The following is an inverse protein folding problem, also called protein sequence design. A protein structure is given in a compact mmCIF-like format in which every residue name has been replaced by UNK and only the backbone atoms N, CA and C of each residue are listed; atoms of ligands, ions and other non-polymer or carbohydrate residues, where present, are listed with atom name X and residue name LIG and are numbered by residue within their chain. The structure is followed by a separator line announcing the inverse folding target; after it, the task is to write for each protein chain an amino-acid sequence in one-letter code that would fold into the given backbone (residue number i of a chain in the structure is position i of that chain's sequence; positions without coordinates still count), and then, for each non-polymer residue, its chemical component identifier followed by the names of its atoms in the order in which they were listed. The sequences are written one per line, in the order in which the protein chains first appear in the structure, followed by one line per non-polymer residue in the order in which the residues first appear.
data_IF_257955329030
#
_entry.id   IF_257955329030
#
_cell.length_a   1.000
_cell.length_b   1.000
_cell.length_c   1.000
_cell.angle_alpha   90.00
_cell.angle_beta   90.00
_cell.angle_gamma   90.00
#
_symmetry.space_group_name_H-M   'P 1'
#
loop_
_entity.id
_entity.type
_entity.pdbx_description
1 polymer ?
#
# COMPACT_ATOMS: atom_id res chain seq x y z
N UNK A 1 -25.86 -5.80 34.42
CA UNK A 1 -25.81 -7.49 34.35
C UNK A 1 -26.73 -8.09 34.36
N UNK A 2 -27.50 -8.16 35.18
CA UNK A 2 -29.09 -8.40 35.78
C UNK A 2 -29.98 -8.79 34.64
N UNK A 3 -30.20 -8.00 34.40
CA UNK A 3 -30.67 -7.37 32.52
C UNK A 3 -30.61 -8.77 31.72
N UNK A 4 -29.59 -9.41 32.11
CA UNK A 4 -28.85 -10.69 30.62
C UNK A 4 -28.64 -12.25 31.59
N UNK A 5 -28.09 -11.99 32.68
CA UNK A 5 -27.81 -12.76 34.09
C UNK A 5 -28.14 -13.10 34.87
N UNK A 6 -28.97 -14.34 35.65
CA UNK A 6 -28.62 -14.51 37.18
C UNK A 6 -27.27 -15.71 37.58
N UNK A 7 -27.07 -15.36 38.78
CA UNK A 7 -25.98 -16.16 38.98
C UNK A 7 -26.02 -16.86 40.42
N UNK A 8 -26.15 -18.11 40.26
CA UNK A 8 -26.02 -19.11 41.68
C UNK A 8 -24.75 -19.67 41.65
N UNK A 9 -24.67 -20.29 43.11
CA UNK A 9 -22.80 -20.47 43.23
C UNK A 9 -23.19 -21.63 44.10
N UNK A 10 -22.51 -22.74 43.86
CA UNK A 10 -22.28 -24.09 44.30
C UNK A 10 -21.62 -24.54 44.45
N UNK A 11 -20.99 -24.89 45.58
CA UNK A 11 -19.25 -25.26 46.48
C UNK A 11 -19.34 -27.40 46.22
N UNK A 12 -18.71 -27.48 45.30
CA UNK A 12 -18.16 -28.75 45.21
C UNK A 12 -16.81 -29.50 45.84
N UNK A 13 -16.83 -30.25 46.81
CA UNK A 13 -15.83 -30.45 47.69
C UNK A 13 -14.53 -31.30 46.68
N UNK A 14 -13.26 -32.00 47.07
CA UNK A 14 -12.44 -31.86 46.31
C UNK A 14 -12.60 -33.44 45.64
N UNK A 15 -12.43 -33.30 44.31
CA UNK A 15 -13.21 -34.68 43.64
C UNK A 15 -12.33 -35.88 44.47
N UNK A 16 -11.03 -35.87 44.23
CA UNK A 16 -9.96 -36.48 44.78
C UNK A 16 -9.62 -37.31 45.89
N UNK A 17 -9.11 -36.02 46.87
CA UNK A 17 -9.28 -35.67 48.59
C UNK A 17 -10.63 -36.22 49.22
N UNK A 18 -11.33 -35.81 48.96
CA UNK A 18 -12.89 -36.10 49.35
C UNK A 18 -13.88 -36.21 48.55
N UNK A 19 -13.90 -37.61 48.09
CA UNK A 19 -14.49 -38.27 46.73
C UNK A 19 -16.00 -38.68 48.21
N UNK A 20 -16.03 -39.10 49.02
CA UNK A 20 -17.29 -39.15 49.33
C UNK A 20 -18.03 -38.11 49.76
N UNK A 21 -17.70 -37.04 50.53
CA UNK A 21 -18.04 -34.99 50.27
C UNK A 21 -18.30 -34.88 48.69
N UNK A 22 -17.54 -35.10 47.99
CA UNK A 22 -17.32 -34.91 46.27
C UNK A 22 -18.87 -35.42 45.45
N UNK A 23 -19.13 -36.65 46.13
CA UNK A 23 -20.15 -37.08 45.48
C UNK A 23 -21.13 -37.30 45.94
N UNK A 24 -21.45 -36.75 47.63
CA UNK A 24 -22.84 -36.07 48.12
C UNK A 24 -23.12 -34.67 47.34
N UNK A 25 -21.90 -34.13 47.44
CA UNK A 25 -22.37 -32.64 46.79
C UNK A 25 -22.85 -32.45 45.27
N UNK A 26 -22.14 -33.62 44.14
CA UNK A 26 -22.91 -33.57 42.90
C UNK A 26 -24.64 -34.07 43.18
N UNK A 27 -24.81 -35.30 44.28
CA UNK A 27 -25.87 -35.20 44.22
C UNK A 27 -26.69 -33.94 45.10
N UNK A 28 -26.40 -33.31 45.89
CA UNK A 28 -27.12 -32.16 46.48
C UNK A 28 -27.31 -31.32 45.42
N UNK A 29 -26.32 -31.13 43.69
CA UNK A 29 -26.26 -30.30 43.23
C UNK A 29 -27.18 -30.62 42.45
N UNK A 30 -27.45 -31.86 41.77
CA UNK A 30 -28.79 -32.70 41.02
C UNK A 30 -29.89 -32.40 41.68
N UNK A 31 -30.21 -31.82 42.67
CA UNK A 31 -31.34 -31.59 43.25
C UNK A 31 -32.01 -30.32 42.67
N UNK A 32 -30.65 -29.34 42.48
CA UNK A 32 -31.27 -28.24 41.61
C UNK A 32 -31.81 -28.19 40.56
N UNK A 33 -31.38 -29.48 39.96
CA UNK A 33 -31.77 -29.36 38.36
C UNK A 33 -33.05 -30.00 38.28
N UNK A 34 -33.14 -30.98 38.87
CA UNK A 34 -34.29 -32.48 38.97
C UNK A 34 -35.51 -31.60 40.03
N UNK A 35 -35.51 -31.19 40.86
CA UNK A 35 -36.48 -30.72 42.00
C UNK A 35 -36.66 -29.23 41.77
N UNK A 36 -38.21 -29.16 41.19
CA UNK A 36 -39.02 -27.81 40.65
C UNK A 36 -39.16 -26.94 41.75
N UNK A 37 -39.59 -28.02 43.43
CA UNK A 37 -39.97 -27.01 44.39
C UNK A 37 -38.26 -27.15 45.55
N UNK A 38 -37.39 -26.96 45.22
CA UNK A 38 -35.78 -26.64 45.49
C UNK A 38 -35.83 -25.55 45.45
N UNK A 39 -35.28 -24.44 46.67
CA UNK A 39 -35.59 -23.20 46.68
C UNK A 39 -34.43 -22.35 45.76
N UNK A 40 -33.37 -23.56 45.16
CA UNK A 40 -32.49 -22.83 43.96
C UNK A 40 -32.32 -23.36 42.87
N UNK A 41 -33.82 -24.20 42.62
CA UNK A 41 -34.21 -24.39 41.36
C UNK A 41 -33.74 -23.82 40.10
N UNK A 42 -33.28 -24.55 39.28
CA UNK A 42 -32.15 -23.81 38.04
C UNK A 42 -32.98 -23.60 36.64
N UNK A 43 -34.03 -23.95 36.62
CA UNK A 43 -34.87 -24.22 35.02
C UNK A 43 -35.93 -22.79 35.11
N UNK A 44 -35.86 -21.73 34.58
CA UNK A 44 -36.91 -20.72 34.92
C UNK A 44 -37.43 -19.96 33.55
N UNK A 45 -38.88 -19.85 33.65
CA UNK A 45 -38.76 -19.65 31.99
C UNK A 45 -38.60 -18.70 31.61
N UNK A 46 -38.10 -17.75 32.06
CA UNK A 46 -37.84 -16.86 31.32
C UNK A 46 -36.01 -17.61 30.80
N UNK A 47 -35.27 -18.75 30.94
CA UNK A 47 -34.87 -18.72 30.60
C UNK A 47 -34.72 -19.41 29.15
N UNK A 48 -35.98 -20.05 28.77
CA UNK A 48 -36.13 -20.78 27.28
C UNK A 48 -36.75 -20.10 26.50
N UNK A 49 -35.81 -19.97 25.44
CA UNK A 49 -36.48 -19.50 23.90
C UNK A 49 -37.68 -19.76 22.90
N UNK A 50 -38.35 -20.55 23.77
CA UNK A 50 -39.92 -21.12 22.95
C UNK A 50 -39.29 -21.54 21.69
N UNK A 51 -38.00 -22.29 21.42
CA UNK A 51 -38.20 -23.12 20.01
C UNK A 51 -38.11 -24.45 20.45
N UNK A 52 -39.10 -25.05 19.68
CA UNK A 52 -39.49 -26.80 19.79
C UNK A 52 -38.17 -27.50 19.35
N UNK A 53 -37.85 -28.38 20.07
CA UNK A 53 -36.81 -29.12 19.65
C UNK A 53 -36.64 -29.75 18.13
N UNK A 54 -37.06 -29.82 17.52
CA UNK A 54 -36.76 -29.65 15.97
C UNK A 54 -36.57 -28.79 15.64
N UNK A 55 -37.21 -28.02 15.38
CA UNK A 55 -36.15 -26.29 15.42
C UNK A 55 -34.84 -25.55 15.92
N UNK A 56 -34.69 -26.86 17.26
CA UNK A 56 -33.29 -26.16 17.36
C UNK A 56 -32.08 -26.52 17.05
N UNK A 57 -31.77 -27.37 16.23
CA UNK A 57 -30.71 -27.44 15.57
C UNK A 57 -30.41 -26.04 14.43
N UNK A 58 -31.29 -25.93 13.55
CA UNK A 58 -31.12 -24.83 12.83
C UNK A 58 -30.91 -23.86 13.61
N UNK A 59 -31.91 -22.92 14.55
CA UNK A 59 -31.74 -22.21 15.46
C UNK A 59 -29.85 -22.01 15.62
N UNK A 60 -29.55 -22.76 16.40
CA UNK A 60 -28.51 -23.11 16.91
C UNK A 60 -26.81 -23.05 15.29
N UNK A 61 -27.65 -23.43 14.36
CA UNK A 61 -26.64 -23.62 13.08
C UNK A 61 -26.54 -21.84 12.85
N UNK A 62 -27.59 -21.45 12.80
CA UNK A 62 -27.82 -19.92 12.57
C UNK A 62 -27.32 -18.89 13.35
N UNK A 63 -26.77 -19.24 14.66
CA UNK A 63 -26.40 -18.72 15.72
C UNK A 63 -25.17 -18.34 15.27
N UNK A 64 -24.39 -20.22 15.09
CA UNK A 64 -23.17 -20.73 14.96
C UNK A 64 -22.83 -20.12 13.41
N UNK A 65 -22.87 -19.82 12.54
CA UNK A 65 -23.12 -19.02 11.43
C UNK A 65 -22.41 -17.22 11.77
N UNK A 66 -23.35 -16.95 12.37
CA UNK A 66 -23.51 -15.49 12.84
C UNK A 66 -21.64 -15.61 13.79
N UNK A 67 -22.09 -16.20 14.39
CA UNK A 67 -20.58 -16.71 15.50
C UNK A 67 -19.29 -16.59 14.66
N UNK A 68 -18.86 -17.84 13.86
CA UNK A 68 -18.36 -17.69 12.58
C UNK A 68 -17.63 -16.43 11.82
N UNK A 69 -18.69 -15.74 10.95
CA UNK A 69 -18.90 -14.98 10.36
C UNK A 69 -18.47 -13.62 10.89
N UNK A 70 -18.76 -13.32 12.46
CA UNK A 70 -18.12 -12.02 13.09
C UNK A 70 -17.09 -11.73 13.06
N UNK A 71 -16.19 -10.64 12.06
CA UNK A 71 -15.35 -10.40 12.19
C UNK A 71 -14.81 -9.70 13.43
N UNK A 72 -15.79 -8.85 14.60
CA UNK A 72 -15.29 -8.45 15.79
C UNK A 72 -14.71 -9.62 16.88
N UNK A 73 -15.18 -10.76 16.41
CA UNK A 73 -14.79 -11.89 17.38
C UNK A 73 -13.30 -12.07 16.49
N UNK A 74 -12.95 -12.32 15.49
CA UNK A 74 -11.33 -11.98 15.12
C UNK A 74 -10.49 -11.06 15.46
N UNK A 75 -10.23 -11.54 17.20
CA UNK A 75 -9.49 -11.12 18.09
C UNK A 75 -8.02 -11.32 17.39
N UNK A 76 -7.37 -10.30 16.48
CA UNK A 76 -5.48 -10.56 16.47
C UNK A 76 -4.69 -11.06 18.25
N UNK A 77 -4.24 -11.85 17.88
CA UNK A 77 -3.45 -12.58 19.16
C UNK A 77 -3.14 -11.40 19.51
N UNK A 78 -2.10 -11.72 21.11
CA UNK A 78 -1.43 -10.20 21.17
C UNK A 78 -0.02 -10.50 20.58
N UNK A 79 0.32 -11.66 20.23
CA UNK A 79 1.20 -11.48 19.56
C UNK A 79 1.72 -11.08 18.04
N UNK A 80 0.41 -11.16 17.53
CA UNK A 80 -0.19 -9.88 15.96
C UNK A 80 -0.04 -8.69 16.42
N UNK A 81 -0.93 -8.53 17.15
CA UNK A 81 -0.58 -6.93 18.03
C UNK A 81 0.69 -5.97 18.10
N UNK A 82 1.43 -7.31 19.04
CA UNK A 82 2.89 -6.46 19.36
C UNK A 82 3.39 -6.54 17.76
N UNK A 83 3.34 -7.70 17.01
CA UNK A 83 4.24 -7.75 15.60
C UNK A 83 3.75 -5.72 14.65
N UNK A 84 2.33 -6.04 15.22
CA UNK A 84 1.72 -4.77 13.89
C UNK A 84 2.70 -3.27 14.73
N UNK A 85 2.66 -3.33 16.41
CA UNK A 85 2.70 -1.80 16.58
C UNK A 85 4.71 -1.86 16.12
N UNK A 86 5.02 -2.99 16.46
CA UNK A 86 6.89 -2.88 16.39
C UNK A 86 6.72 -2.83 15.09
N UNK A 87 6.13 -3.58 14.07
CA UNK A 87 6.76 -2.93 12.71
C UNK A 87 6.32 -1.41 12.24
N UNK A 88 5.12 -0.88 12.66
CA UNK A 88 4.88 0.32 12.03
C UNK A 88 6.01 1.00 13.01
N UNK A 89 6.58 1.40 13.97
CA UNK A 89 8.07 1.80 14.64
C UNK A 89 9.09 1.54 14.00
N UNK A 90 9.16 0.73 13.34
CA UNK A 90 10.55 0.23 12.59
C UNK A 90 10.09 0.82 10.90
N UNK A 91 9.24 0.97 10.73
CA UNK A 91 8.21 1.29 9.12
C UNK A 91 8.94 3.67 9.61
N UNK A 92 8.68 3.65 10.42
CA UNK A 92 8.74 5.19 10.46
C UNK A 92 10.08 5.56 10.79
N UNK A 93 10.74 4.98 11.39
CA UNK A 93 12.03 5.28 11.74
C UNK A 93 12.66 5.17 10.31
N UNK A 94 12.61 3.68 9.96
CA UNK A 94 13.23 3.99 8.27
C UNK A 94 12.76 4.94 7.30
N UNK A 95 11.42 4.73 7.23
CA UNK A 95 11.01 6.07 6.67
C UNK A 95 11.92 7.55 6.66
N UNK A 96 12.07 7.88 8.08
CA UNK A 96 12.61 9.10 7.84
C UNK A 96 14.19 8.93 7.23
N UNK A 97 14.74 8.12 7.51
CA UNK A 97 16.23 7.88 6.63
C UNK A 97 16.13 8.12 5.06
N UNK A 98 14.86 7.48 4.65
CA UNK A 98 14.19 7.48 3.52
C UNK A 98 13.98 9.09 2.77
N UNK A 99 13.05 9.71 3.87
CA UNK A 99 12.49 11.22 3.51
C UNK A 99 13.96 11.88 3.67
N UNK A 100 15.10 11.76 4.51
CA UNK A 100 16.08 12.30 4.69
C UNK A 100 17.36 12.48 3.22
N UNK A 101 16.91 11.28 2.75
CA UNK A 101 17.76 11.14 1.34
C UNK A 101 16.98 11.75 0.00
N UNK A 102 15.97 11.54 0.01
CA UNK A 102 15.03 11.80 -1.22
C UNK A 102 14.56 13.60 -1.23
N UNK A 103 14.48 13.87 0.34
CA UNK A 103 13.80 15.80 0.15
C UNK A 103 14.90 16.96 -0.53
N UNK A 104 16.06 16.46 -0.62
CA UNK A 104 16.86 17.01 -1.40
C UNK A 104 16.42 17.45 -2.92
N UNK A 105 15.84 15.77 -3.33
CA UNK A 105 15.19 15.89 -4.83
C UNK A 105 14.00 17.19 -5.08
N UNK A 106 13.85 17.35 -4.27
CA UNK A 106 12.44 18.45 -4.50
C UNK A 106 12.59 20.10 -4.94
N UNK A 107 13.43 20.62 -4.42
CA UNK A 107 13.90 21.89 -4.69
C UNK A 107 14.37 21.98 -6.41
N UNK A 108 15.34 21.11 -6.66
CA UNK A 108 15.75 21.55 -8.08
C UNK A 108 14.78 20.93 -8.74
N UNK A 109 13.88 19.96 -9.02
CA UNK A 109 13.02 19.63 -9.25
C UNK A 109 11.79 20.56 -9.61
N UNK A 110 11.44 20.94 -8.70
CA UNK A 110 9.86 21.84 -8.50
C UNK A 110 10.81 23.36 -8.77
N UNK A 111 12.01 23.82 -9.26
CA UNK A 111 12.65 24.68 -10.38
C UNK A 111 12.81 24.41 -11.68
N UNK A 112 12.28 23.21 -12.17
CA UNK A 112 12.27 22.96 -13.26
C UNK A 112 14.06 22.51 -13.95
N UNK A 113 14.72 22.26 -12.60
CA UNK A 113 15.34 21.48 -13.17
C UNK A 113 15.62 20.14 -13.98
N UNK A 114 17.02 19.42 -13.78
CA UNK A 114 16.67 17.81 -14.27
C UNK A 114 18.09 17.43 -13.52
N UNK A 115 17.92 16.16 -12.57
CA UNK A 115 18.54 15.71 -11.58
C UNK A 115 19.66 14.31 -11.93
N UNK A 116 20.51 14.79 -12.45
CA UNK A 116 21.40 13.33 -13.47
C UNK A 116 20.97 12.07 -12.56
N UNK A 117 21.38 12.11 -11.49
CA UNK A 117 21.24 11.00 -10.42
C UNK A 117 20.05 10.51 -9.99
N UNK A 118 18.53 10.71 -10.80
CA UNK A 118 17.88 10.89 -9.52
C UNK A 118 17.58 9.60 -9.68
N UNK A 119 17.38 8.43 -10.55
CA UNK A 119 17.05 7.25 -10.47
C UNK A 119 17.99 6.29 -9.57
N UNK A 120 18.91 6.76 -9.75
CA UNK A 120 20.41 5.97 -8.73
C UNK A 120 19.84 6.63 -7.33
N UNK A 121 19.55 7.86 -6.93
CA UNK A 121 18.98 7.92 -5.47
C UNK A 121 17.70 7.75 -5.08
N UNK A 122 17.13 7.64 -5.91
CA UNK A 122 15.44 6.92 -5.87
C UNK A 122 15.96 5.63 -5.27
N UNK A 123 16.45 4.86 -6.32
CA UNK A 123 16.49 2.97 -5.99
C UNK A 123 17.77 2.96 -4.61
N UNK A 124 18.52 4.00 -4.39
CA UNK A 124 19.37 3.51 -3.36
C UNK A 124 18.44 3.86 -1.92
N UNK A 125 17.92 5.15 -2.24
CA UNK A 125 16.93 4.99 -0.57
C UNK A 125 15.75 4.15 -0.50
N UNK A 126 15.13 3.84 -1.60
CA UNK A 126 14.17 2.75 -1.64
C UNK A 126 14.60 1.57 -0.89
N UNK A 127 15.86 0.92 -1.48
CA UNK A 127 16.82 -0.24 -1.40
C UNK A 127 16.96 0.12 0.28
N UNK A 128 17.74 0.80 0.38
CA UNK A 128 18.09 0.72 2.23
C UNK A 128 17.34 1.55 3.02
N UNK A 129 15.58 1.83 2.68
CA UNK A 129 14.98 1.79 3.71
C UNK A 129 14.33 0.61 3.69
N UNK A 130 14.08 -0.22 3.11
CA UNK A 130 13.67 -2.04 2.55
C UNK A 130 14.79 -2.56 3.47
N UNK A 131 15.93 -2.59 3.23
CA UNK A 131 17.12 -3.33 4.05
C UNK A 131 16.87 -3.07 5.45
N UNK A 132 16.85 -1.53 5.98
CA UNK A 132 16.97 -1.40 7.17
C UNK A 132 15.22 -1.66 7.92
N UNK A 133 13.90 -1.97 7.36
CA UNK A 133 13.00 -2.50 7.82
C UNK A 133 12.77 -4.28 8.16
N UNK A 134 13.56 -4.48 6.82
CA UNK A 134 13.96 -6.06 6.82
C UNK A 134 14.95 -6.53 7.96
N UNK A 135 15.85 -6.30 8.33
CA UNK A 135 16.75 -6.31 9.20
C UNK A 135 15.85 -6.78 10.61
N UNK A 136 15.29 -5.14 10.97
CA UNK A 136 14.45 -5.35 12.28
C UNK A 136 13.21 -5.86 12.61
N UNK A 137 12.21 -5.69 11.87
CA UNK A 137 10.75 -6.23 11.33
C UNK A 137 10.43 -8.07 10.57
N UNK A 138 11.79 -8.64 10.20
CA UNK A 138 11.68 -9.85 9.75
C UNK A 138 11.71 -11.00 10.71
N UNK A 139 11.87 -10.26 12.00
CA UNK A 139 11.81 -11.38 13.42
C UNK A 139 10.48 -11.30 13.94
N UNK A 140 9.52 -10.73 13.59
CA UNK A 140 8.18 -10.73 14.10
C UNK A 140 7.22 -11.60 13.09
N UNK A 141 5.92 -11.74 13.80
CA UNK A 141 4.76 -12.32 12.83
C UNK A 141 4.87 -12.41 11.27
N UNK A 142 5.17 -13.30 10.83
CA UNK A 142 5.42 -13.34 9.46
C UNK A 142 4.28 -12.25 8.84
N UNK A 143 2.55 -12.70 8.82
CA UNK A 143 1.91 -12.54 7.83
C UNK A 143 2.02 -10.79 7.85
N UNK A 144 2.24 -10.31 9.47
CA UNK A 144 2.12 -8.56 10.05
C UNK A 144 3.30 -8.09 9.00
N UNK A 145 4.61 -8.89 9.10
CA UNK A 145 5.93 -8.55 8.50
C UNK A 145 5.45 -8.38 6.90
N UNK A 146 5.03 -9.56 6.37
CA UNK A 146 4.62 -9.54 4.93
C UNK A 146 3.93 -8.34 4.44
N UNK A 147 2.80 -7.91 4.88
CA UNK A 147 1.76 -6.79 4.88
C UNK A 147 2.85 -5.60 5.14
N UNK A 148 3.06 -5.30 6.02
CA UNK A 148 3.60 -4.03 6.34
C UNK A 148 4.81 -4.13 5.48
N UNK A 149 5.39 -4.93 5.14
CA UNK A 149 6.76 -4.28 4.17
C UNK A 149 5.95 -4.13 2.74
N UNK A 150 5.23 -4.55 2.50
CA UNK A 150 4.79 -4.53 1.18
C UNK A 150 3.97 -2.96 1.45
N UNK A 151 2.71 -2.63 2.14
CA UNK A 151 2.53 -1.25 2.34
C UNK A 151 3.41 -0.10 2.67
N UNK A 152 4.52 -0.40 3.22
CA UNK A 152 5.42 0.41 3.71
C UNK A 152 6.62 0.99 2.49
N UNK A 153 6.60 -0.69 1.52
CA UNK A 153 6.91 0.32 0.30
C UNK A 153 6.18 0.96 -0.87
N UNK A 154 4.94 0.46 -1.03
CA UNK A 154 3.83 1.45 -1.97
C UNK A 154 4.63 2.96 -1.44
N UNK A 155 4.21 3.13 -0.15
CA UNK A 155 4.03 3.85 0.48
C UNK A 155 5.31 4.82 -0.13
N UNK A 156 6.51 4.35 -0.09
CA UNK A 156 8.05 4.88 -0.77
C UNK A 156 8.17 5.50 -2.02
N UNK A 157 7.24 3.95 -3.06
CA UNK A 157 7.24 4.07 -4.63
C UNK A 157 6.06 5.23 -4.70
N UNK A 158 4.89 5.29 -3.89
CA UNK A 158 4.33 6.80 -4.55
C UNK A 158 4.82 8.41 -3.96
N UNK A 159 5.82 7.95 -3.19
CA UNK A 159 6.57 9.33 -3.22
C UNK A 159 7.44 9.54 -4.55
N UNK A 160 8.32 8.16 -4.82
CA UNK A 160 9.17 8.15 -5.88
C UNK A 160 8.74 9.00 -7.24
N UNK A 161 7.23 8.34 -7.26
CA UNK A 161 6.47 8.74 -8.10
C UNK A 161 6.05 9.62 -8.79
N UNK A 162 6.15 10.67 -7.88
CA UNK A 162 5.60 12.23 -7.67
C UNK A 162 7.13 12.47 -8.31
N UNK A 163 7.86 12.89 -7.74
CA UNK A 163 9.71 12.98 -8.14
C UNK A 163 9.35 12.64 -9.45
N UNK A 164 9.65 11.24 -9.60
CA UNK A 164 9.68 10.73 -11.55
C UNK A 164 8.63 11.58 -12.46
N UNK A 165 7.57 12.07 -11.70
CA UNK A 165 6.37 12.69 -12.63
C UNK A 165 7.23 14.33 -13.12
N UNK A 166 7.44 14.73 -11.81
CA UNK A 166 7.65 16.07 -12.00
C UNK A 166 9.53 16.19 -12.91
N UNK A 167 10.22 14.96 -12.40
CA UNK A 167 11.48 15.67 -13.79
C UNK A 167 10.71 14.80 -14.95
N UNK A 168 9.58 14.17 -14.90
CA UNK A 168 9.69 13.97 -16.44
C UNK A 168 9.09 14.92 -17.48
N UNK A 169 8.19 15.91 -16.45
CA UNK A 169 7.73 17.35 -16.89
C UNK A 169 9.03 18.16 -17.46
N UNK A 170 9.40 18.24 -16.67
CA UNK A 170 11.12 19.06 -17.19
C UNK A 170 11.66 18.92 -18.01
N UNK A 171 12.16 17.46 -18.05
CA UNK A 171 12.66 17.03 -19.35
C UNK A 171 11.78 17.68 -20.58
N UNK A 172 10.70 17.22 -20.53
CA UNK A 172 9.40 17.15 -21.65
C UNK A 172 9.89 19.19 -22.25
N UNK A 173 10.03 19.71 -21.27
CA UNK A 173 10.22 20.98 -21.31
C UNK A 173 11.30 21.30 -22.54
N UNK A 174 12.53 20.72 -21.60
CA UNK A 174 13.89 21.29 -21.69
C UNK A 174 14.09 20.69 -23.36
N UNK A 175 13.38 19.18 -23.94
CA UNK A 175 13.44 18.57 -24.92
C UNK A 175 12.89 19.41 -25.82
N UNK A 176 11.74 19.79 -25.70
CA UNK A 176 11.13 20.71 -26.72
C UNK A 176 11.66 22.31 -26.73
N UNK A 177 12.08 22.59 -25.78
CA UNK A 177 13.19 24.11 -25.93
C UNK A 177 14.56 23.95 -26.76
N UNK A 178 15.28 22.30 -26.39
CA UNK A 178 17.06 22.04 -27.34
C UNK A 178 15.97 22.05 -28.68
N UNK A 179 15.05 21.23 -28.97
CA UNK A 179 14.80 20.75 -30.39
C UNK A 179 13.92 21.87 -31.30
N UNK A 180 13.40 22.66 -30.53
CA UNK A 180 12.94 24.56 -31.42
C UNK A 180 14.03 24.89 -31.46
N UNK A 181 15.10 25.07 -30.28
CA UNK A 181 16.48 26.31 -30.96
C UNK A 181 17.28 25.66 -32.05
N UNK A 182 17.30 23.91 -32.04
CA UNK A 182 18.20 23.38 -33.24
C UNK A 182 17.79 23.85 -34.29
N UNK A 183 16.25 23.65 -34.70
CA UNK A 183 15.26 23.74 -35.64
C UNK A 183 15.26 25.28 -36.72
N UNK A 184 15.32 26.22 -35.29
CA UNK A 184 15.97 27.93 -35.36
C UNK A 184 17.33 28.06 -36.06
N UNK A 185 18.34 27.28 -35.64
CA UNK A 185 19.93 27.40 -36.49
C UNK A 185 19.51 26.60 -37.65
N UNK A 186 19.09 25.86 -37.61
CA UNK A 186 19.32 24.98 -38.82
C UNK A 186 18.61 25.93 -40.35
N UNK A 187 17.52 26.60 -39.50
CA UNK A 187 16.99 27.65 -40.79
C UNK A 187 17.29 28.94 -41.19
N UNK A 188 19.04 29.43 -40.61
CA UNK A 188 19.30 30.35 -41.30
C UNK A 188 19.87 30.17 -41.91
N UNK A 189 20.03 31.17 -43.15
CA UNK A 189 20.34 31.54 -44.74
C UNK A 189 22.09 31.39 -44.47
N UNK A 190 22.49 30.46 -45.16
CA UNK A 190 21.94 29.82 -47.07
C UNK A 190 21.31 28.50 -46.69
N UNK A 191 20.18 28.69 -45.96
CA UNK A 191 19.84 26.84 -46.09
C UNK A 191 18.85 26.38 -47.39
N UNK A 192 19.27 25.56 -47.90
CA UNK A 192 18.60 24.91 -48.81
C UNK A 192 18.08 23.83 -48.36
N UNK A 193 16.61 23.44 -49.23
CA UNK A 193 15.36 22.98 -48.13
C UNK A 193 16.10 21.84 -48.23
N UNK A 194 16.86 20.97 -48.51
CA UNK A 194 17.16 19.31 -48.12
C UNK A 194 18.08 19.34 -46.94
N UNK A 195 19.26 20.61 -46.51
CA UNK A 195 19.81 20.26 -45.77
C UNK A 195 18.73 20.66 -44.79
N UNK A 196 17.91 21.51 -44.43
CA UNK A 196 16.56 21.89 -43.42
C UNK A 196 16.06 20.49 -43.02
N UNK A 197 15.64 19.77 -44.11
CA UNK A 197 14.64 18.14 -43.89
C UNK A 197 15.66 17.32 -43.19
N UNK A 198 17.34 17.02 -43.62
CA UNK A 198 17.93 16.24 -42.57
C UNK A 198 18.45 17.06 -41.19
N UNK A 199 18.36 17.80 -41.19
CA UNK A 199 18.53 18.61 -40.06
C UNK A 199 17.36 18.23 -38.65
N UNK A 200 16.24 18.60 -39.32
CA UNK A 200 15.07 17.88 -38.89
C UNK A 200 14.72 16.72 -38.17
N UNK A 201 15.28 15.75 -39.30
CA UNK A 201 15.25 14.45 -38.99
C UNK A 201 16.21 14.44 -38.01
N UNK A 202 17.99 14.48 -37.91
CA UNK A 202 18.45 14.69 -37.61
C UNK A 202 17.97 15.10 -36.17
N UNK A 203 17.48 16.17 -35.70
CA UNK A 203 17.36 16.93 -34.44
C UNK A 203 16.08 16.45 -33.55
N UNK A 204 15.17 15.56 -34.70
CA UNK A 204 14.36 14.65 -33.73
C UNK A 204 14.27 13.55 -33.18
N UNK A 205 15.47 12.37 -33.66
CA UNK A 205 16.03 11.31 -33.66
C UNK A 205 16.98 11.92 -32.07
N UNK A 206 17.59 12.74 -32.22
CA UNK A 206 18.48 13.33 -30.88
C UNK A 206 17.38 13.66 -29.92
N UNK A 207 16.35 14.46 -30.15
CA UNK A 207 15.20 14.91 -29.14
C UNK A 207 15.10 13.24 -28.52
N UNK A 208 14.55 12.85 -28.90
CA UNK A 208 13.55 11.52 -28.70
C UNK A 208 14.51 10.65 -28.05
N UNK A 209 15.81 10.29 -28.89
CA UNK A 209 16.34 8.97 -28.20
C UNK A 209 17.15 9.39 -26.92
N UNK A 210 17.56 10.90 -26.81
CA UNK A 210 18.10 11.42 -25.37
C UNK A 210 16.40 11.46 -24.25
N UNK A 211 15.46 12.12 -24.63
CA UNK A 211 14.73 11.68 -24.19
C UNK A 211 14.14 10.47 -23.47
N UNK A 212 14.60 9.43 -24.45
CA UNK A 212 14.09 7.54 -23.88
C UNK A 212 14.99 7.58 -23.32
N UNK A 213 16.77 7.85 -23.35
CA UNK A 213 17.13 7.67 -22.51
C UNK A 213 17.56 8.12 -20.75
N UNK A 214 16.85 9.25 -20.85
CA UNK A 214 16.99 10.24 -19.68
C UNK A 214 15.91 9.66 -19.01
N UNK A 215 14.89 9.52 -19.48
CA UNK A 215 13.76 8.51 -18.88
C UNK A 215 14.12 7.55 -18.15
N UNK A 216 14.90 6.27 -18.98
CA UNK A 216 14.96 5.07 -18.65
C UNK A 216 15.93 5.31 -17.47
N UNK A 217 16.85 6.41 -17.40
CA UNK A 217 18.19 6.08 -16.35
C UNK A 217 17.42 6.99 -15.00
N UNK A 218 16.13 7.35 -15.27
CA UNK A 218 15.46 7.62 -14.03
C UNK A 218 14.43 7.16 -13.30
N UNK A 219 13.95 6.08 -13.74
CA UNK A 219 13.30 4.36 -13.40
C UNK A 219 14.15 3.75 -12.41
N UNK A 220 12.93 3.73 -11.55
CA UNK A 220 13.28 2.39 -10.28
C UNK A 220 13.25 1.38 -10.55
N UNK A 221 14.35 0.22 -10.46
CA UNK A 221 13.82 -0.61 -10.47
C UNK A 221 12.58 -1.57 -10.12
N UNK A 222 12.26 -2.84 -10.39
CA UNK A 222 10.37 -3.22 -9.83
C UNK A 222 9.58 -2.36 -9.93
N UNK A 223 9.15 -1.30 -10.75
CA UNK A 223 8.07 -0.82 -10.26
C UNK A 223 7.75 -0.31 -11.72
N UNK A 224 6.16 0.00 -11.96
CA UNK A 224 6.03 -0.23 -12.96
C UNK A 224 5.08 0.84 -13.67
N UNK A 225 6.06 1.89 -13.17
CA UNK A 225 5.68 3.41 -13.55
C UNK A 225 5.51 3.35 -15.32
N UNK A 226 4.27 3.81 -15.95
CA UNK A 226 4.31 3.82 -17.56
C UNK A 226 4.81 5.47 -17.80
N UNK A 227 5.28 5.49 -19.16
CA UNK A 227 5.55 6.72 -19.81
C UNK A 227 4.98 7.15 -20.98
N UNK A 228 3.87 6.15 -21.56
CA UNK A 228 3.31 6.41 -22.73
C UNK A 228 2.95 7.54 -23.04
N UNK A 229 2.44 7.86 -22.08
CA UNK A 229 1.47 9.53 -22.81
C UNK A 229 2.29 10.30 -22.14
N UNK A 230 3.46 10.34 -21.73
CA UNK A 230 4.20 11.56 -21.50
C UNK A 230 5.15 11.21 -22.96
N UNK A 231 5.26 10.27 -23.30
CA UNK A 231 5.79 9.86 -24.83
C UNK A 231 5.24 10.61 -25.80
N UNK A 232 4.15 10.34 -26.57
CA UNK A 232 3.22 10.24 -27.38
C UNK A 232 2.80 12.34 -27.36
N UNK A 233 2.96 12.52 -25.84
CA UNK A 233 2.52 14.01 -25.96
C UNK A 233 3.73 14.91 -26.65
N UNK A 234 5.25 14.03 -25.81
CA UNK A 234 6.19 15.15 -26.56
C UNK A 234 6.51 14.93 -28.48
N UNK A 235 5.97 13.74 -28.48
CA UNK A 235 5.97 13.15 -30.06
C UNK A 235 4.90 14.44 -31.14
N UNK A 236 3.88 14.97 -30.17
CA UNK A 236 2.69 15.65 -30.71
C UNK A 236 3.11 16.98 -30.90
N UNK A 237 4.18 17.50 -29.76
CA UNK A 237 4.60 19.04 -29.29
C UNK A 237 5.61 19.30 -30.63
N UNK A 238 6.41 18.26 -30.50
CA UNK A 238 7.74 17.68 -31.45
C UNK A 238 7.75 17.89 -33.26
N UNK A 239 5.98 17.23 -33.59
CA UNK A 239 5.11 17.61 -34.78
C UNK A 239 4.81 18.65 -35.55
N UNK A 240 4.07 19.55 -34.36
CA UNK A 240 3.41 21.48 -33.88
C UNK A 240 4.55 21.92 -34.27
N UNK A 241 5.99 21.95 -33.75
CA UNK A 241 6.95 22.61 -33.50
C UNK A 241 7.56 22.79 -35.51
N UNK A 242 7.48 21.41 -35.56
CA UNK A 242 8.14 20.74 -36.88
C UNK A 242 7.19 21.56 -38.36
N UNK A 243 5.76 21.55 -38.11
CA UNK A 243 4.98 21.83 -39.18
C UNK A 243 4.76 23.30 -39.34
N UNK A 244 4.60 24.36 -37.97
CA UNK A 244 5.21 25.50 -38.17
C UNK A 244 6.12 26.08 -38.76
N UNK A 245 7.48 25.08 -38.32
CA UNK A 245 8.76 25.84 -39.10
C UNK A 245 9.05 25.32 -40.48
N UNK A 246 8.34 24.48 -41.11
CA UNK A 246 7.85 24.04 -42.48
C UNK A 246 7.72 25.34 -43.46
N UNK A 247 6.48 25.63 -42.56
CA UNK A 247 5.91 26.65 -43.44
C UNK A 247 6.34 27.69 -43.55
N UNK A 248 6.74 28.17 -41.99
CA UNK A 248 8.05 29.69 -42.25
C UNK A 248 8.96 29.39 -43.15
N UNK A 249 9.92 28.30 -43.71
CA UNK A 249 10.63 28.34 -44.57
C UNK A 249 10.07 28.15 -45.73
N UNK A 250 9.42 27.55 -46.28
CA UNK A 250 8.67 27.45 -47.34
C UNK A 250 8.53 29.02 -48.18
N UNK A 251 7.92 30.12 -47.15
CA UNK A 251 7.14 31.14 -47.24
C UNK A 251 8.88 32.36 -47.65
N UNK A 252 10.35 31.98 -46.94
CA UNK A 252 11.21 32.63 -47.21
C UNK A 252 12.12 32.16 -48.16
N UNK A 253 11.57 30.80 -49.17
CA UNK A 253 12.91 30.22 -50.22
C UNK A 253 11.79 30.96 -51.38
#
# INVERSE_FOLDING_TARGET
MDDFFELQFFGIPHKVFAAEPFNQGCAQLRTWFMDPEHASYVFRPQFHKHIPADGFPAYAEAIWDKVLTNKDLDLPSQQELLAQFRCDEIAREALAGFTATVGPLHAPLESGQLVATLGETMQTALHTALTAFDKDASRYHKPVYTRRRADFRDQMVDQLHSLFTQYVRNLHQRTVQAFAAALLHAAKPPTVAHLFADALTKARAEAVDGWDQAVAAAMVDDVAWTTTEFRAQLETELNSITATRRRKVIDHL
#
